data_IF_591057192871
#
_entry.id   IF_591057192871
#
_cell.length_a   1.000
_cell.length_b   1.000
_cell.length_c   1.000
_cell.angle_alpha   90.00
_cell.angle_beta   90.00
_cell.angle_gamma   90.00
#
_symmetry.space_group_name_H-M   'P 1'
#
loop_
_entity.id
_entity.type
_entity.pdbx_description
1 polymer ?
#
# COMPACT_ATOMS: atom_id res chain seq x y z
N UNK A 1 35.22 -15.04 0.59
CA UNK A 1 34.84 -14.39 1.39
C UNK A 1 34.62 -13.28 0.22
N UNK A 2 33.14 -12.47 0.50
CA UNK A 2 32.67 -11.89 0.03
C UNK A 2 33.56 -10.33 -0.09
N UNK A 3 34.21 -9.72 -0.64
CA UNK A 3 35.24 -8.62 -0.87
C UNK A 3 34.27 -7.71 -0.34
N UNK A 4 34.62 -7.09 1.22
CA UNK A 4 33.94 -5.45 1.48
C UNK A 4 34.22 -4.43 0.65
N UNK A 5 33.33 -4.78 -0.19
CA UNK A 5 33.21 -3.28 -0.51
C UNK A 5 32.55 -1.67 -0.02
N UNK A 6 33.34 -1.65 0.70
CA UNK A 6 34.08 -0.44 1.18
C UNK A 6 33.90 0.90 0.45
N UNK A 7 34.16 0.83 -0.83
CA UNK A 7 33.79 1.66 -2.25
C UNK A 7 33.44 2.84 -1.68
N UNK A 8 32.26 2.67 -1.12
CA UNK A 8 30.89 4.60 -0.29
C UNK A 8 32.06 5.18 0.91
N UNK A 9 33.09 4.28 1.52
CA UNK A 9 33.35 5.24 2.49
C UNK A 9 33.97 6.53 1.82
N UNK A 10 34.87 6.44 0.57
CA UNK A 10 34.96 8.00 0.19
C UNK A 10 34.53 8.49 -0.76
N UNK A 11 33.51 8.26 -0.85
CA UNK A 11 32.79 9.24 -1.66
C UNK A 11 32.59 10.12 -1.97
N UNK A 12 33.03 10.96 -2.22
CA UNK A 12 32.89 12.74 -2.10
C UNK A 12 32.21 12.81 -3.94
N UNK A 13 31.01 13.78 -3.41
CA UNK A 13 30.41 14.23 -4.79
C UNK A 13 30.54 15.73 -5.06
N UNK A 14 31.49 15.51 -6.18
CA UNK A 14 32.31 17.46 -6.64
C UNK A 14 31.41 17.34 -7.73
N UNK A 15 30.63 18.81 -8.07
CA UNK A 15 30.60 19.44 -9.14
C UNK A 15 31.90 19.66 -10.30
N UNK A 16 31.97 18.52 -11.40
CA UNK A 16 33.24 18.91 -12.08
C UNK A 16 32.24 18.79 -13.76
N UNK A 17 32.65 20.24 -14.49
CA UNK A 17 32.53 20.34 -15.72
C UNK A 17 32.98 18.76 -16.78
N UNK A 18 33.46 18.39 -16.55
CA UNK A 18 34.27 17.19 -16.86
C UNK A 18 33.75 15.88 -16.73
N UNK A 19 33.56 14.81 -17.20
CA UNK A 19 32.74 13.61 -17.00
C UNK A 19 31.36 14.07 -15.94
N UNK A 20 30.35 14.28 -16.80
CA UNK A 20 29.20 14.39 -16.17
C UNK A 20 28.36 12.87 -16.03
N UNK A 21 28.32 12.03 -14.16
CA UNK A 21 27.23 11.02 -14.47
C UNK A 21 25.95 10.65 -14.22
N UNK A 22 25.46 10.46 -15.49
CA UNK A 22 24.02 10.61 -15.39
C UNK A 22 23.33 10.14 -14.10
N UNK A 23 22.38 10.70 -13.25
CA UNK A 23 21.88 10.10 -12.38
C UNK A 23 22.29 9.89 -10.72
N UNK A 24 23.70 10.43 -10.59
CA UNK A 24 24.22 10.56 -9.65
C UNK A 24 23.84 10.09 -8.12
N UNK A 25 22.36 10.77 -8.26
CA UNK A 25 21.22 10.51 -6.87
C UNK A 25 21.51 9.17 -6.68
N UNK A 26 21.30 8.03 -7.55
CA UNK A 26 20.66 6.94 -7.41
C UNK A 26 22.21 6.73 -6.65
N UNK A 27 23.38 6.89 -6.21
CA UNK A 27 24.34 5.97 -5.26
C UNK A 27 23.78 6.25 -4.01
N UNK A 28 23.00 7.01 -3.86
CA UNK A 28 22.52 7.37 -1.70
C UNK A 28 21.51 5.90 -1.83
N UNK A 29 20.38 6.06 -2.87
CA UNK A 29 20.01 4.73 -2.99
C UNK A 29 20.48 2.96 -2.53
N UNK A 30 21.53 3.06 -2.99
CA UNK A 30 22.53 2.19 -2.83
C UNK A 30 22.65 1.96 -1.82
N UNK A 31 23.51 2.92 -1.27
CA UNK A 31 24.52 3.23 0.05
C UNK A 31 23.46 3.19 1.30
N UNK A 32 22.35 3.93 0.72
CA UNK A 32 21.19 3.08 1.93
C UNK A 32 21.05 1.70 2.35
N UNK A 33 20.76 0.99 1.02
CA UNK A 33 20.68 -0.34 1.13
C UNK A 33 21.38 -1.27 1.57
N UNK A 34 22.95 -0.86 1.48
CA UNK A 34 23.78 -1.48 2.18
C UNK A 34 24.30 -1.05 3.72
N UNK A 35 23.65 0.02 3.57
CA UNK A 35 24.20 0.92 4.94
C UNK A 35 23.00 0.17 6.54
N UNK A 36 21.66 -0.34 5.75
CA UNK A 36 20.47 -0.57 6.71
C UNK A 36 20.58 -2.30 6.57
N UNK A 37 21.57 -2.48 5.38
CA UNK A 37 21.99 -4.33 5.80
C UNK A 37 21.11 -5.28 4.34
N UNK A 38 20.13 -4.52 4.12
CA UNK A 38 19.56 -5.21 2.84
C UNK A 38 19.83 -5.87 2.06
N UNK A 39 21.02 -4.85 1.16
CA UNK A 39 22.00 -5.98 0.33
C UNK A 39 22.46 -7.52 0.77
N UNK A 40 22.83 -7.40 1.78
CA UNK A 40 23.48 -8.74 2.59
C UNK A 40 22.12 -9.73 2.84
N UNK A 41 21.83 -9.05 3.24
CA UNK A 41 20.18 -9.96 3.69
C UNK A 41 19.61 -10.66 2.66
N UNK A 42 19.76 -9.67 1.82
CA UNK A 42 18.82 -10.10 0.05
C UNK A 42 19.74 -11.52 -0.12
N UNK A 43 21.07 -11.14 -0.29
CA UNK A 43 22.45 -11.69 -0.57
C UNK A 43 22.29 -13.33 0.21
N UNK A 44 22.01 -13.64 1.38
CA UNK A 44 21.79 -14.57 2.44
C UNK A 44 20.54 -14.89 1.63
N UNK A 45 19.52 -14.36 1.45
CA UNK A 45 17.95 -15.11 0.88
C UNK A 45 18.23 -15.81 -0.52
N UNK A 46 19.08 -15.31 -1.13
CA UNK A 46 18.80 -15.86 -2.21
C UNK A 46 20.17 -16.89 -2.31
N UNK A 47 21.45 -17.29 -1.57
CA UNK A 47 22.22 -18.10 -1.86
C UNK A 47 21.88 -19.00 -1.73
N UNK A 48 23.24 -20.09 -2.84
CA UNK A 48 22.65 -21.18 -2.58
C UNK A 48 23.83 -21.81 -2.46
N UNK A 49 23.61 -22.85 -2.14
CA UNK A 49 25.24 -23.54 -1.15
C UNK A 49 26.47 -24.50 -2.36
N UNK A 50 27.63 -23.66 -2.44
CA UNK A 50 28.31 -24.07 -3.59
C UNK A 50 28.50 -23.67 -5.12
N UNK A 51 27.55 -21.87 -4.75
CA UNK A 51 27.43 -21.29 -5.83
C UNK A 51 27.84 -20.09 -5.56
N UNK A 52 28.99 -19.46 -6.20
CA UNK A 52 29.71 -18.19 -5.80
C UNK A 52 28.98 -17.04 -7.51
N UNK A 53 28.38 -16.39 -7.20
CA UNK A 53 28.27 -15.54 -8.32
C UNK A 53 29.06 -14.51 -8.50
N UNK A 54 29.37 -14.27 -9.75
CA UNK A 54 30.41 -12.58 -9.68
C UNK A 54 29.85 -11.60 -9.29
N UNK A 55 28.61 -11.50 -9.66
CA UNK A 55 27.55 -10.56 -9.03
C UNK A 55 26.71 -11.36 -7.90
N UNK A 56 26.76 -10.47 -6.54
CA UNK A 56 25.78 -11.16 -5.77
C UNK A 56 24.70 -11.25 -5.80
N UNK A 57 23.75 -11.80 -5.43
CA UNK A 57 22.38 -12.18 -5.79
C UNK A 57 21.51 -10.75 -5.20
N UNK A 58 21.83 -10.34 -3.78
CA UNK A 58 21.47 -9.34 -3.07
C UNK A 58 21.60 -8.10 -3.94
N UNK A 59 22.76 -7.99 -4.26
CA UNK A 59 23.24 -6.79 -5.41
C UNK A 59 22.61 -6.83 -6.74
N UNK A 60 22.36 -7.82 -7.08
CA UNK A 60 21.84 -7.88 -8.49
C UNK A 60 20.02 -7.24 -8.47
N UNK A 61 19.34 -7.79 -7.27
CA UNK A 61 17.86 -7.42 -6.66
C UNK A 61 18.34 -5.74 -6.33
N UNK A 62 18.90 -5.14 -5.72
CA UNK A 62 19.48 -3.61 -5.24
C UNK A 62 19.48 -2.88 -6.29
N UNK A 63 20.42 -3.30 -7.14
CA UNK A 63 20.63 -2.75 -8.61
C UNK A 63 19.29 -2.82 -9.44
N UNK A 64 18.86 -3.46 -9.71
CA UNK A 64 17.34 -3.89 -10.24
C UNK A 64 16.24 -3.14 -9.88
N UNK A 65 15.72 -3.00 -8.33
CA UNK A 65 15.49 -1.80 -7.84
C UNK A 65 15.64 -0.59 -8.15
N UNK A 66 17.24 -0.41 -7.93
CA UNK A 66 17.87 1.33 -8.42
C UNK A 66 17.43 1.55 -10.08
N UNK A 67 17.76 0.80 -10.97
CA UNK A 67 17.30 0.98 -12.51
C UNK A 67 15.94 1.23 -12.42
N UNK A 68 14.72 0.42 -11.77
CA UNK A 68 13.03 0.92 -11.61
C UNK A 68 13.12 2.01 -11.02
N UNK A 69 13.91 2.66 -10.14
CA UNK A 69 13.64 4.20 -9.45
C UNK A 69 14.16 4.87 -10.49
N UNK A 70 14.92 4.70 -11.62
CA UNK A 70 15.60 5.44 -12.60
C UNK A 70 14.60 5.51 -14.04
N UNK A 71 13.78 4.62 -13.75
CA UNK A 71 12.82 4.63 -14.84
C UNK A 71 12.98 3.64 -16.08
N UNK A 72 13.55 2.51 -15.59
CA UNK A 72 13.88 0.82 -16.44
C UNK A 72 12.43 0.15 -16.40
N UNK A 73 12.01 -0.19 -17.35
CA UNK A 73 10.87 -0.75 -17.83
C UNK A 73 10.92 -2.11 -17.75
N UNK A 74 11.90 -2.80 -18.61
CA UNK A 74 12.19 -4.01 -18.89
C UNK A 74 13.48 -4.38 -18.35
N UNK A 75 14.10 -5.88 -18.50
CA UNK A 75 14.97 -5.97 -17.64
C UNK A 75 16.54 -5.78 -18.33
N UNK A 76 16.23 -5.58 -19.59
CA UNK A 76 17.59 -4.92 -20.57
C UNK A 76 17.95 -3.62 -19.69
N UNK A 77 16.90 -2.58 -19.51
CA UNK A 77 17.14 -1.49 -18.99
C UNK A 77 17.90 -1.08 -17.61
N UNK A 78 18.51 -2.39 -16.75
CA UNK A 78 19.59 -2.66 -16.34
C UNK A 78 20.71 -2.29 -16.79
N UNK A 79 20.60 -1.86 -17.95
CA UNK A 79 22.05 -1.30 -18.71
C UNK A 79 22.54 0.15 -18.48
N UNK A 80 21.15 0.79 -17.90
CA UNK A 80 21.65 2.37 -17.62
C UNK A 80 22.18 2.52 -16.06
N UNK A 81 22.80 1.21 -15.32
CA UNK A 81 23.35 1.26 -14.33
C UNK A 81 24.95 1.19 -14.90
N UNK A 82 25.62 0.48 -15.99
CA UNK A 82 26.52 0.67 -16.78
C UNK A 82 27.39 1.48 -16.82
N UNK A 83 26.89 3.11 -16.75
CA UNK A 83 27.47 4.21 -16.91
C UNK A 83 27.33 4.44 -15.89
N UNK A 84 27.44 4.31 -14.91
CA UNK A 84 27.59 4.39 -13.26
C UNK A 84 28.72 3.50 -12.59
N UNK A 85 28.92 2.66 -13.40
CA UNK A 85 30.02 1.56 -12.60
C UNK A 85 30.97 2.32 -11.21
N UNK A 86 31.62 3.62 -12.15
CA UNK A 86 32.81 4.09 -11.19
C UNK A 86 32.05 4.56 -9.87
N UNK A 87 30.70 4.46 -9.76
CA UNK A 87 29.90 5.09 -8.43
C UNK A 87 29.31 3.83 -7.97
N UNK A 88 28.71 3.21 -8.64
CA UNK A 88 27.93 2.12 -8.07
C UNK A 88 28.36 0.69 -7.93
N UNK A 89 29.87 0.78 -8.91
CA UNK A 89 30.20 -0.78 -9.38
C UNK A 89 29.94 -1.82 -10.38
N UNK A 90 30.13 -2.63 -10.72
CA UNK A 90 29.93 -3.47 -12.49
C UNK A 90 28.09 -3.53 -12.18
N UNK A 91 27.53 -3.37 -13.26
CA UNK A 91 26.23 -3.53 -13.10
C UNK A 91 26.20 -4.86 -13.48
N UNK A 92 24.81 -5.68 -12.91
CA UNK A 92 24.57 -6.90 -13.41
C UNK A 92 24.35 -6.81 -14.86
N UNK A 93 24.21 -7.83 -15.84
CA UNK A 93 23.99 -8.23 -17.19
C UNK A 93 22.24 -8.42 -16.40
N UNK A 94 21.28 -8.38 -18.28
CA UNK A 94 19.99 -8.29 -18.16
C UNK A 94 19.92 -10.25 -17.34
N UNK A 95 20.46 -11.08 -18.14
CA UNK A 95 20.76 -12.71 -17.92
C UNK A 95 20.94 -12.80 -16.54
N UNK A 96 22.17 -11.89 -15.58
CA UNK A 96 21.76 -12.00 -13.98
C UNK A 96 20.95 -11.74 -13.81
N UNK A 97 20.13 -10.76 -13.96
CA UNK A 97 18.69 -10.07 -13.66
C UNK A 97 17.97 -11.08 -13.26
N UNK A 98 17.46 -11.89 -14.99
CA UNK A 98 16.67 -12.66 -15.02
C UNK A 98 17.23 -14.42 -14.15
N UNK A 99 17.88 -14.91 -14.31
CA UNK A 99 18.51 -15.85 -13.56
C UNK A 99 18.71 -15.34 -11.77
N UNK A 100 18.18 -14.55 -11.56
CA UNK A 100 18.69 -13.85 -9.94
C UNK A 100 16.71 -14.22 -9.62
N UNK A 101 15.87 -13.95 -10.92
CA UNK A 101 14.16 -13.76 -10.42
C UNK A 101 13.64 -15.53 -10.34
N UNK A 102 14.34 -15.74 -12.05
CA UNK A 102 14.08 -17.06 -11.49
C UNK A 102 14.39 -17.97 -10.58
N UNK A 103 15.59 -17.43 -9.51
CA UNK A 103 15.48 -18.55 -7.90
C UNK A 103 13.78 -18.48 -7.17
N UNK A 104 13.04 -17.15 -7.42
CA UNK A 104 12.18 -16.79 -6.84
C UNK A 104 10.73 -17.61 -6.63
N UNK A 105 10.96 -19.01 -6.02
CA UNK A 105 10.22 -20.23 -5.68
C UNK A 105 9.72 -19.85 -4.29
N UNK A 106 8.27 -19.76 -3.98
CA UNK A 106 7.61 -19.81 -2.57
C UNK A 106 8.83 -19.68 -1.76
N UNK A 107 9.20 -20.57 -1.42
CA UNK A 107 10.46 -20.86 -0.10
C UNK A 107 11.52 -19.58 -0.35
N UNK A 108 12.17 -19.30 -1.49
CA UNK A 108 12.85 -18.28 -1.35
C UNK A 108 11.94 -17.24 -1.01
N UNK A 109 11.14 -16.58 -1.50
CA UNK A 109 10.29 -15.58 -1.40
C UNK A 109 9.86 -15.08 -0.22
N UNK A 110 9.56 -16.30 0.84
CA UNK A 110 9.72 -16.23 2.34
C UNK A 110 10.51 -15.80 3.10
N UNK A 111 11.79 -16.53 2.41
CA UNK A 111 13.42 -15.79 2.82
C UNK A 111 13.32 -14.22 2.53
N UNK A 112 13.09 -13.71 1.44
CA UNK A 112 13.45 -12.28 1.11
C UNK A 112 12.61 -11.80 2.14
N UNK A 113 10.85 -12.15 2.53
CA UNK A 113 9.80 -11.42 2.96
C UNK A 113 10.88 -11.55 4.65
N UNK A 114 11.08 -12.27 5.12
CA UNK A 114 11.98 -12.56 6.18
C UNK A 114 12.86 -11.38 6.78
N UNK A 115 13.79 -11.45 5.47
CA UNK A 115 15.30 -10.42 5.03
C UNK A 115 14.66 -8.91 5.80
N UNK A 116 13.81 -8.72 4.85
CA UNK A 116 12.89 -7.60 4.46
C UNK A 116 12.71 -6.93 6.00
N UNK A 117 11.84 -8.13 6.58
CA UNK A 117 10.94 -8.09 7.78
C UNK A 117 11.82 -7.25 9.24
N UNK A 118 12.99 -8.09 8.90
CA UNK A 118 14.36 -7.73 10.06
C UNK A 118 15.17 -6.49 9.72
N UNK A 119 15.29 -5.82 8.37
CA UNK A 119 15.75 -4.88 8.28
C UNK A 119 15.10 -3.83 8.41
N UNK A 120 13.39 -3.89 7.89
CA UNK A 120 12.66 -2.81 8.72
C UNK A 120 12.39 -2.97 9.77
N UNK A 121 12.59 -4.05 10.81
CA UNK A 121 12.14 -3.73 12.43
C UNK A 121 13.75 -2.63 12.59
N UNK A 122 14.95 -2.88 12.13
CA UNK A 122 16.31 -2.02 12.11
C UNK A 122 15.99 -0.72 11.91
N UNK A 123 15.50 -0.57 10.43
CA UNK A 123 15.09 0.88 10.21
C UNK A 123 14.10 1.76 10.46
N UNK A 124 12.81 1.17 11.23
CA UNK A 124 12.18 1.65 12.19
C UNK A 124 12.76 2.09 13.47
N UNK A 125 13.31 1.25 14.10
CA UNK A 125 13.88 1.07 15.20
C UNK A 125 14.96 2.73 15.21
N UNK A 126 15.69 3.28 14.26
CA UNK A 126 16.64 4.09 13.93
C UNK A 126 15.76 5.57 13.66
N UNK A 127 14.30 4.98 13.10
CA UNK A 127 13.27 6.37 12.86
C UNK A 127 12.71 6.50 14.00
N UNK A 128 12.67 5.69 15.21
CA UNK A 128 12.11 6.01 16.77
C UNK A 128 12.99 6.83 17.40
N UNK A 129 14.50 6.90 17.49
CA UNK A 129 15.37 7.03 17.80
C UNK A 129 15.61 9.18 17.61
N UNK A 130 15.07 9.02 15.96
CA UNK A 130 15.23 10.65 16.06
C UNK A 130 14.82 11.50 16.64
N UNK A 131 15.12 12.60 16.51
CA UNK A 131 14.27 13.96 17.20
C UNK A 131 13.01 13.79 16.99
N UNK A 132 12.22 13.55 15.47
CA UNK A 132 11.10 13.49 15.33
C UNK A 132 10.43 12.28 15.41
N UNK A 133 10.94 11.43 15.94
CA UNK A 133 10.27 10.10 16.27
C UNK A 133 9.85 9.44 15.10
N UNK A 134 8.93 8.40 15.44
CA UNK A 134 7.88 7.50 14.06
C UNK A 134 7.36 8.45 13.42
N UNK A 135 7.25 8.32 12.15
CA UNK A 135 6.07 9.78 11.48
C UNK A 135 4.87 9.53 11.71
N UNK A 136 3.82 9.23 12.78
CA UNK A 136 2.73 9.30 12.81
C UNK A 136 1.86 9.89 12.04
N UNK A 137 0.23 9.41 11.24
CA UNK A 137 -0.32 10.58 10.52
C UNK A 137 -1.22 11.24 11.27
N UNK A 138 -1.15 12.49 10.67
CA UNK A 138 -2.68 13.36 11.36
C UNK A 138 -3.72 13.28 9.60
N UNK A 139 -4.80 13.18 10.75
CA UNK A 139 -6.09 12.98 9.94
C UNK A 139 -6.93 14.03 10.76
N UNK A 140 -7.87 14.78 10.01
CA UNK A 140 -8.63 16.08 10.43
C UNK A 140 -7.76 16.96 11.74
N UNK A 141 -6.49 17.50 11.20
CA UNK A 141 -5.66 17.86 11.80
C UNK A 141 -5.12 17.19 13.29
N UNK A 142 -5.26 16.33 13.57
CA UNK A 142 -4.85 15.77 14.75
C UNK A 142 -3.91 14.15 14.60
N UNK A 143 -3.26 13.95 15.53
CA UNK A 143 -1.94 13.07 15.21
C UNK A 143 -2.91 12.02 15.63
N UNK A 144 -2.49 10.79 15.28
CA UNK A 144 -2.88 9.19 15.42
C UNK A 144 -1.61 8.55 16.09
N UNK A 145 -0.88 9.29 17.05
CA UNK A 145 0.03 8.78 18.00
C UNK A 145 -0.07 7.58 18.37
N UNK A 146 1.02 6.35 18.45
CA UNK A 146 1.05 5.16 18.74
C UNK A 146 -0.12 4.64 17.44
N UNK A 147 -0.32 4.80 16.93
CA UNK A 147 -1.81 4.20 15.84
C UNK A 147 -0.78 3.72 14.19
N UNK A 148 -0.65 2.48 13.99
CA UNK A 148 0.12 2.19 12.82
C UNK A 148 -1.33 2.04 11.78
N UNK A 149 -1.23 2.27 10.66
CA UNK A 149 -2.32 2.53 9.72
C UNK A 149 -1.52 1.60 8.01
N UNK A 150 -2.25 0.35 7.76
CA UNK A 150 -2.23 -0.44 7.12
C UNK A 150 -3.37 -0.23 5.90
N UNK A 151 -3.13 0.22 4.86
CA UNK A 151 -3.89 0.50 3.50
C UNK A 151 -3.92 -1.10 2.92
N UNK A 152 -5.26 -1.21 2.60
CA UNK A 152 -5.66 -2.95 1.42
C UNK A 152 -6.24 -2.16 0.37
N UNK A 153 -5.34 -2.04 -0.69
CA UNK A 153 -5.92 -1.95 -2.11
C UNK A 153 -5.50 -2.74 -3.03
N UNK A 154 -6.11 -2.83 -4.89
CA UNK A 154 -6.04 -3.66 -5.50
C UNK A 154 -5.58 -2.19 -6.00
N UNK A 155 -5.07 -2.60 -7.64
CA UNK A 155 -4.40 -1.85 -8.49
C UNK A 155 -4.57 -2.78 -9.92
N UNK A 156 -4.54 -1.89 -10.86
CA UNK A 156 -4.59 -2.21 -12.27
C UNK A 156 -3.14 -2.35 -13.15
N UNK A 157 -2.83 -3.34 -13.45
CA UNK A 157 -1.28 -3.60 -14.13
C UNK A 157 -1.61 -3.86 -15.34
N UNK A 158 -1.03 -3.15 -16.41
CA UNK A 158 -1.58 -3.56 -18.21
C UNK A 158 -0.10 -4.25 -18.44
N UNK A 159 -1.09 -5.69 -18.79
CA UNK A 159 0.48 -6.18 -19.74
C UNK A 159 0.07 -6.27 -21.28
N UNK A 160 1.41 -5.91 -21.89
CA UNK A 160 0.98 -5.39 -23.49
C UNK A 160 1.24 -6.80 -24.20
N UNK A 161 1.68 -8.38 -23.78
CA UNK A 161 1.63 -9.19 -24.26
C UNK A 161 1.52 -10.09 -23.08
N UNK A 162 1.07 -11.68 -24.19
CA UNK A 162 0.54 -12.69 -23.34
C UNK A 162 1.18 -13.39 -22.28
N UNK A 163 1.11 -13.08 -21.05
CA UNK A 163 2.24 -13.27 -20.15
C UNK A 163 1.53 -14.66 -18.85
N UNK A 164 2.10 -15.36 -18.20
CA UNK A 164 1.72 -16.32 -17.68
C UNK A 164 0.93 -15.46 -16.87
N UNK A 165 -0.64 -15.65 -16.41
CA UNK A 165 -1.20 -15.16 -15.37
C UNK A 165 -2.21 -13.81 -15.66
N UNK A 166 -2.07 -13.35 -16.87
CA UNK A 166 -2.61 -12.18 -17.45
C UNK A 166 -3.56 -12.42 -18.16
N UNK A 167 -4.90 -11.80 -17.85
CA UNK A 167 -5.88 -11.84 -17.98
C UNK A 167 -6.74 -10.20 -18.65
N UNK A 168 -8.15 -10.80 -18.67
CA UNK A 168 -8.82 -9.03 -19.48
C UNK A 168 -9.20 -8.73 -17.87
N UNK A 169 -8.88 -7.48 -18.22
CA UNK A 169 -9.42 -6.62 -17.19
C UNK A 169 -10.62 -6.32 -16.56
N UNK A 170 -11.44 -5.54 -15.87
CA UNK A 170 -12.58 -5.14 -15.53
C UNK A 170 -12.86 -3.52 -16.02
N UNK A 171 -11.56 -3.07 -16.66
CA UNK A 171 -11.95 -1.51 -17.20
C UNK A 171 -11.47 -1.65 -18.68
N UNK A 172 -11.51 -3.19 -19.29
CA UNK A 172 -11.60 -3.27 -20.95
C UNK A 172 -9.72 -3.01 -21.31
N UNK A 173 -8.98 -3.33 -20.31
CA UNK A 173 -7.57 -3.66 -20.66
C UNK A 173 -7.40 -5.22 -20.61
N UNK A 174 -6.23 -5.65 -20.82
CA UNK A 174 -5.40 -6.67 -20.38
C UNK A 174 -4.00 -6.77 -19.42
N UNK A 175 -3.87 -7.56 -18.69
CA UNK A 175 -3.01 -7.44 -17.53
C UNK A 175 -2.91 -8.25 -16.29
N UNK A 176 -2.72 -7.64 -15.05
CA UNK A 176 -3.08 -8.49 -13.66
C UNK A 176 -3.79 -6.92 -12.47
N UNK A 177 -4.35 -7.57 -11.89
CA UNK A 177 -5.22 -7.09 -10.96
C UNK A 177 -4.11 -7.50 -9.29
N UNK A 178 -3.03 -6.66 -8.70
CA UNK A 178 -2.19 -6.99 -7.87
C UNK A 178 -3.40 -6.42 -6.36
N UNK A 179 -3.50 -7.33 -5.53
CA UNK A 179 -3.78 -6.75 -4.27
C UNK A 179 -2.28 -6.52 -3.19
N UNK A 180 -2.29 -5.12 -2.84
CA UNK A 180 -1.03 -4.89 -2.04
C UNK A 180 -1.36 -4.22 -0.30
N UNK A 181 -1.17 -4.46 0.70
CA UNK A 181 -0.95 -3.50 1.25
C UNK A 181 0.22 -2.84 1.65
N UNK A 182 -0.02 -1.27 2.33
CA UNK A 182 1.37 -0.69 2.52
C UNK A 182 0.98 0.21 3.99
N UNK A 183 2.07 -0.08 4.27
CA UNK A 183 2.13 1.27 5.79
C UNK A 183 2.15 2.41 5.44
N UNK A 184 1.23 3.08 5.47
CA UNK A 184 0.80 4.40 5.36
C UNK A 184 1.58 5.89 5.95
N UNK A 185 1.72 4.93 7.48
CA UNK A 185 2.71 5.93 8.01
C UNK A 185 4.28 6.19 7.22
N UNK A 186 5.10 5.34 6.83
CA UNK A 186 6.38 5.57 5.98
C UNK A 186 5.66 5.37 4.13
N UNK A 187 5.11 5.03 4.23
CA UNK A 187 4.89 4.97 2.70
C UNK A 187 5.45 3.58 1.99
N UNK A 188 5.60 2.68 2.68
CA UNK A 188 6.06 1.26 2.60
C UNK A 188 5.22 0.64 2.13
N UNK A 189 5.38 -0.38 0.75
CA UNK A 189 4.77 -1.37 0.39
C UNK A 189 5.44 -2.53 1.52
N UNK A 190 4.16 -3.19 2.23
CA UNK A 190 4.42 -4.37 3.25
C UNK A 190 4.23 -5.87 2.19
N UNK A 191 3.35 -6.11 1.76
CA UNK A 191 3.36 -7.06 1.05
C UNK A 191 2.36 -6.66 -0.37
N UNK A 192 2.53 -8.07 -1.15
CA UNK A 192 1.80 -7.56 -2.36
C UNK A 192 1.39 -9.35 -3.04
N UNK A 193 0.26 -9.59 -3.41
CA UNK A 193 -0.15 -10.45 -4.02
C UNK A 193 -0.22 -10.19 -5.60
N UNK A 194 0.02 -10.88 -6.86
CA UNK A 194 0.19 -10.80 -7.89
C UNK A 194 -0.68 -11.83 -8.64
N UNK A 195 -2.18 -10.93 -8.92
CA UNK A 195 -3.42 -11.48 -9.31
C UNK A 195 -3.77 -12.02 -10.94
N UNK A 196 -4.18 -12.48 -11.39
CA UNK A 196 -4.82 -12.26 -12.65
C UNK A 196 -5.88 -10.74 -13.22
N UNK A 197 -5.77 -10.19 -14.09
CA UNK A 197 -6.24 -9.42 -14.20
C UNK A 197 -8.08 -9.30 -14.15
N UNK A 198 -8.94 -10.63 -13.99
CA UNK A 198 -10.28 -10.79 -14.02
C UNK A 198 -10.27 -11.18 -12.83
N UNK A 199 -9.34 -11.12 -11.49
CA UNK A 199 -9.54 -11.49 -9.89
C UNK A 199 -10.38 -10.53 -9.18
N UNK A 200 -11.15 -11.45 -8.59
CA UNK A 200 -12.48 -10.40 -7.94
C UNK A 200 -11.62 -9.58 -7.01
N UNK A 201 -12.43 -8.55 -6.89
CA UNK A 201 -11.91 -7.01 -5.71
C UNK A 201 -12.29 -7.85 -4.25
N UNK A 202 -13.12 -8.48 -3.83
CA UNK A 202 -13.60 -8.58 -2.53
C UNK A 202 -13.41 -10.38 -2.17
N UNK A 203 -11.77 -10.96 -2.73
CA UNK A 203 -12.03 -12.22 -2.64
C UNK A 203 -11.07 -12.04 -1.27
N UNK A 204 -11.86 -12.83 -0.12
CA UNK A 204 -11.67 -12.65 1.39
C UNK A 204 -10.22 -13.26 1.42
N UNK A 205 -10.15 -14.39 0.74
CA UNK A 205 -9.17 -15.72 0.74
C UNK A 205 -7.74 -14.72 0.52
N UNK A 206 -7.89 -14.01 -0.47
CA UNK A 206 -6.49 -13.24 -1.19
C UNK A 206 -6.16 -11.72 -0.20
N UNK A 207 -7.38 -11.20 0.66
CA UNK A 207 -6.91 -10.37 1.23
C UNK A 207 -6.44 -10.82 3.26
N UNK A 208 -6.86 -12.08 3.56
CA UNK A 208 -6.17 -12.64 4.39
C UNK A 208 -4.99 -12.79 4.32
N UNK A 209 -4.53 -13.32 3.12
CA UNK A 209 -3.05 -13.74 2.81
C UNK A 209 -2.16 -12.39 2.27
N UNK A 210 -2.37 -11.55 2.38
CA UNK A 210 -2.12 -10.08 1.50
C UNK A 210 -1.79 -9.67 3.68
N UNK A 211 -3.07 -9.12 4.06
CA UNK A 211 -2.80 -8.91 5.57
C UNK A 211 -1.87 -9.53 6.49
N UNK A 212 -1.61 -11.41 6.55
CA UNK A 212 -1.05 -11.90 7.09
C UNK A 212 0.22 -11.75 6.82
N UNK A 213 0.59 -11.43 5.46
CA UNK A 213 1.93 -11.04 5.10
C UNK A 213 2.49 -9.89 5.35
N UNK A 214 1.40 -9.13 5.38
CA UNK A 214 1.82 -7.11 6.12
C UNK A 214 2.19 -7.61 7.16
N UNK A 215 1.05 -8.13 7.85
CA UNK A 215 1.48 -7.81 9.91
C UNK A 215 2.90 -8.47 9.94
N UNK A 216 3.29 -9.87 9.05
CA UNK A 216 4.61 -10.24 9.24
C UNK A 216 5.80 -9.07 8.83
N UNK A 217 5.35 -7.96 8.33
CA UNK A 217 6.59 -7.37 7.85
C UNK A 217 6.43 -6.29 8.83
N UNK A 218 5.59 -6.21 10.01
CA UNK A 218 5.35 -5.09 11.08
C UNK A 218 6.23 -5.91 12.50
N UNK A 219 7.88 -5.02 13.14
CA UNK A 219 8.05 -5.58 14.27
C UNK A 219 6.67 -5.40 15.17
N UNK A 220 6.83 -6.69 16.24
CA UNK A 220 6.17 -6.97 17.06
C UNK A 220 5.58 -5.46 17.79
N UNK A 221 6.52 -5.02 18.25
CA UNK A 221 6.43 -3.97 19.50
C UNK A 221 5.51 -2.70 18.71
N UNK A 222 5.43 -2.84 17.46
CA UNK A 222 4.13 -1.81 16.78
C UNK A 222 2.95 -2.27 16.40
N UNK A 223 2.94 -3.75 16.82
CA UNK A 223 1.50 -4.53 16.70
C UNK A 223 0.40 -3.72 17.33
N UNK A 224 0.48 -3.40 18.72
CA UNK A 224 -0.53 -3.01 19.84
C UNK A 224 -1.37 -2.29 18.97
N UNK A 225 -1.52 -1.45 18.52
CA UNK A 225 -2.43 -0.64 17.60
C UNK A 225 -2.52 -0.74 16.30
N UNK A 226 -3.25 -0.79 15.41
CA UNK A 226 -3.40 -0.94 14.17
C UNK A 226 -5.28 -0.39 13.90
N UNK A 227 -4.66 0.35 12.42
CA UNK A 227 -5.46 1.00 12.12
C UNK A 227 -5.68 0.39 10.43
N UNK A 228 -6.94 -0.42 9.89
CA UNK A 228 -6.81 -1.13 8.46
C UNK A 228 -7.54 -0.23 7.57
N UNK A 229 -7.27 0.28 6.60
CA UNK A 229 -8.17 1.05 6.06
C UNK A 229 -8.46 0.45 4.62
N UNK A 230 -9.60 -0.46 3.88
CA UNK A 230 -9.69 -1.01 3.16
C UNK A 230 -10.81 -0.31 1.68
N UNK A 231 -10.26 0.08 0.53
CA UNK A 231 -11.53 0.33 -0.64
C UNK A 231 -12.82 -0.26 -0.81
N UNK A 232 -14.06 0.08 -1.21
CA UNK A 232 -15.54 -0.42 -1.02
C UNK A 232 -15.36 -1.44 -1.62
N UNK A 233 -14.46 -1.41 -2.85
CA UNK A 233 -14.17 -2.67 -3.74
C UNK A 233 -13.74 -4.00 -3.04
N UNK A 234 -12.80 -3.98 -2.09
CA UNK A 234 -12.31 -4.76 -1.07
C UNK A 234 -13.16 -5.84 0.07
N UNK A 235 -14.22 -4.72 -0.06
CA UNK A 235 -14.96 -5.02 1.38
C UNK A 235 -15.67 -6.16 1.10
N UNK A 236 -15.59 -7.49 2.27
CA UNK A 236 -16.23 -8.26 2.61
C UNK A 236 -16.77 -8.53 4.04
N UNK A 237 -18.00 -9.30 3.85
CA UNK A 237 -18.49 -9.66 5.78
C UNK A 237 -17.54 -10.47 6.12
N UNK A 238 -17.04 -11.57 5.55
CA UNK A 238 -15.55 -12.39 6.03
C UNK A 238 -14.19 -11.16 6.46
N UNK A 239 -14.08 -10.61 5.44
CA UNK A 239 -13.25 -10.04 6.11
C UNK A 239 -13.01 -8.92 7.51
N UNK A 240 -14.81 -8.33 7.56
CA UNK A 240 -15.07 -7.50 8.51
C UNK A 240 -14.96 -8.36 9.18
N UNK A 241 -15.13 -9.66 9.33
CA UNK A 241 -15.20 -10.48 10.48
C UNK A 241 -13.83 -10.78 11.22
N UNK A 242 -12.73 -11.28 10.27
CA UNK A 242 -11.09 -11.48 10.43
C UNK A 242 -11.08 -9.89 11.17
N UNK A 243 -10.69 -8.71 10.39
CA UNK A 243 -10.48 -7.75 11.41
C UNK A 243 -10.60 -7.63 12.99
N UNK A 244 -12.20 -7.58 12.91
CA UNK A 244 -12.66 -8.08 14.20
C UNK A 244 -11.91 -9.20 15.37
N UNK A 245 -11.87 -10.01 14.54
CA UNK A 245 -11.27 -11.46 15.00
C UNK A 245 -9.78 -11.10 15.29
N UNK A 246 -9.21 -9.66 15.00
CA UNK A 246 -7.63 -9.71 15.43
C UNK A 246 -7.36 -8.90 16.68
N UNK A 247 -8.58 -8.37 17.03
CA UNK A 247 -7.97 -7.63 18.17
C UNK A 247 -7.90 -8.31 19.71
N UNK A 248 -7.23 -8.37 20.11
CA UNK A 248 -6.88 -9.11 21.53
C UNK A 248 -6.67 -7.79 22.84
N UNK A 249 -6.79 -8.57 23.99
CA UNK A 249 -6.41 -7.55 25.42
C UNK A 249 -5.03 -6.88 25.41
N UNK A 250 -4.06 -7.47 24.35
CA UNK A 250 -2.64 -6.54 23.80
C UNK A 250 -2.86 -5.91 22.52
N UNK A 251 -3.61 -5.80 21.52
CA UNK A 251 -3.81 -5.46 20.27
C UNK A 251 -5.27 -4.78 20.17
N UNK A 252 -5.14 -3.59 19.89
CA UNK A 252 -6.69 -3.17 19.21
C UNK A 252 -6.42 -2.95 17.76
N UNK A 253 -7.42 -3.36 17.26
CA UNK A 253 -7.06 -3.06 15.94
C UNK A 253 -8.91 -2.48 15.21
N UNK A 254 -8.55 -1.16 14.83
CA UNK A 254 -9.71 -0.32 14.01
C UNK A 254 -9.76 -0.73 12.97
N UNK A 255 -10.57 -0.24 12.47
CA UNK A 255 -10.87 -0.52 10.39
C UNK A 255 -12.10 0.51 9.88
N UNK A 256 -11.47 0.98 9.19
CA UNK A 256 -12.52 1.64 7.95
C UNK A 256 -12.93 1.09 6.52
N UNK A 257 -13.40 0.62 5.87
CA UNK A 257 -13.77 0.01 5.05
C UNK A 257 -14.96 0.92 4.38
N UNK A 258 -14.65 0.99 2.97
CA UNK A 258 -15.80 1.86 1.97
C UNK A 258 -16.80 0.78 1.67
N UNK A 259 -18.18 0.40 1.19
CA UNK A 259 -19.11 0.01 1.18
C UNK A 259 -19.93 0.21 -0.51
N UNK A 260 -20.60 -0.96 -1.02
CA UNK A 260 -21.05 -0.74 -1.77
C UNK A 260 -22.28 -0.13 -1.53
N UNK A 261 -23.63 1.17 -1.88
CA UNK A 261 -24.25 1.65 -1.82
C UNK A 261 -25.57 0.60 -2.29
N UNK A 262 -26.48 0.50 -1.69
CA UNK A 262 -28.15 -1.02 -2.33
C UNK A 262 -29.06 0.21 -2.11
N UNK A 263 -30.22 0.08 -2.86
CA UNK A 263 -31.55 0.28 -2.94
C UNK A 263 -32.07 0.82 -1.40
N UNK A 264 -31.87 -0.55 -0.49
CA UNK A 264 -32.08 -0.70 0.81
C UNK A 264 -31.52 0.83 1.48
N UNK A 265 -29.92 1.08 1.17
CA UNK A 265 -29.26 1.92 1.88
C UNK A 265 -29.79 3.45 1.35
N UNK A 266 -30.23 3.19 0.32
CA UNK A 266 -30.77 4.90 -0.52
C UNK A 266 -32.15 5.73 0.08
N UNK A 267 -33.34 4.08 0.83
CA UNK A 267 -34.06 4.74 1.08
C UNK A 267 -33.89 4.89 2.76
N UNK A 268 -32.79 3.98 3.51
CA UNK A 268 -32.36 4.98 4.86
C UNK A 268 -32.02 6.15 5.04
N UNK A 269 -30.77 6.34 3.69
CA UNK A 269 -30.46 7.59 3.52
C UNK A 269 -31.50 9.13 3.74
N UNK A 270 -32.80 8.31 2.99
CA UNK A 270 -33.86 9.10 2.44
C UNK A 270 -34.53 9.39 3.72
N UNK A 271 -34.73 8.70 4.96
CA UNK A 271 -35.31 8.91 6.04
C UNK A 271 -34.24 9.58 6.82
N UNK A 272 -32.89 10.15 6.49
CA UNK A 272 -32.19 10.92 7.36
C UNK A 272 -33.05 12.83 7.04
N UNK A 273 -33.35 13.49 8.44
CA UNK A 273 -33.73 14.45 8.74
C UNK A 273 -32.43 16.07 7.93
N UNK A 274 -32.76 16.61 7.74
CA UNK A 274 -31.69 17.61 7.25
C UNK A 274 -30.59 17.92 8.50
N UNK A 275 -31.35 17.76 9.84
CA UNK A 275 -30.09 18.11 10.98
C UNK A 275 -29.25 17.02 11.34
N UNK A 276 -29.22 16.53 10.53
CA UNK A 276 -28.46 14.87 10.86
C UNK A 276 -26.99 15.22 9.90
N UNK A 277 -26.87 16.19 8.74
CA UNK A 277 -26.26 16.12 7.89
C UNK A 277 -25.45 17.39 8.72
N UNK A 278 -24.10 16.83 9.42
CA UNK A 278 -23.00 17.78 9.36
C UNK A 278 -22.23 17.93 8.50
N UNK A 279 -21.54 19.35 8.26
CA UNK A 279 -20.35 19.61 7.08
C UNK A 279 -19.23 19.15 6.87
N UNK A 280 -18.47 18.76 5.93
CA UNK A 280 -17.64 16.99 6.19
C UNK A 280 -16.36 18.13 6.44
N UNK A 281 -15.41 17.93 6.98
CA UNK A 281 -13.95 18.36 7.34
C UNK A 281 -12.69 17.98 5.97
N UNK A 282 -11.65 18.95 5.79
CA UNK A 282 -10.57 18.39 5.21
C UNK A 282 -9.27 17.63 6.15
N UNK A 283 -8.35 17.00 5.32
CA UNK A 283 -7.27 16.78 6.12
C UNK A 283 -6.76 17.39 7.63
N UNK A 284 -6.66 18.68 7.18
CA UNK A 284 -6.42 19.85 8.28
C UNK A 284 -7.50 20.21 9.45
N UNK A 285 -8.71 19.70 8.95
CA UNK A 285 -9.79 19.78 9.87
C UNK A 285 -10.78 21.44 9.56
N UNK A 286 -10.40 21.84 8.69
CA UNK A 286 -10.97 23.10 8.12
C UNK A 286 -12.39 22.36 7.38
N UNK A 287 -13.68 23.18 7.65
CA UNK A 287 -14.85 23.09 7.64
C UNK A 287 -14.65 22.90 5.82
N UNK A 288 -15.91 21.71 5.04
CA UNK A 288 -15.90 21.87 3.49
C UNK A 288 -17.43 21.81 3.57
N UNK A 289 -17.98 22.74 3.33
CA UNK A 289 -19.53 23.36 3.22
C UNK A 289 -20.45 22.49 2.22
N UNK A 290 -19.72 22.18 1.09
CA UNK A 290 -20.33 21.47 0.02
C UNK A 290 -20.64 19.90 0.12
N UNK A 291 -19.78 19.79 1.14
CA UNK A 291 -19.80 18.25 1.49
C UNK A 291 -20.31 17.81 3.06
N UNK A 292 -21.45 17.15 2.94
CA UNK A 292 -22.05 16.66 4.31
C UNK A 292 -21.51 15.13 4.57
N UNK A 293 -21.54 14.51 5.72
CA UNK A 293 -21.48 13.37 6.25
C UNK A 293 -22.77 13.42 7.52
N UNK A 294 -22.98 12.15 7.55
CA UNK A 294 -24.17 11.57 8.75
C UNK A 294 -23.88 9.93 9.00
N UNK A 295 -24.32 10.18 10.47
CA UNK A 295 -24.54 8.36 10.26
C UNK A 295 -25.61 7.65 10.45
N UNK A 296 -25.80 6.69 9.90
CA UNK A 296 -27.08 6.17 9.71
C UNK A 296 -27.07 5.01 10.04
N UNK A 297 -26.43 4.24 11.31
CA UNK A 297 -26.29 2.92 11.62
C UNK A 297 -27.44 2.72 12.49
N UNK A 298 -28.51 3.24 12.70
CA UNK A 298 -29.54 2.21 13.53
C UNK A 298 -30.68 2.55 12.38
N UNK A 299 -29.86 3.20 10.96
CA UNK A 299 -31.43 3.38 9.76
C UNK A 299 -31.04 1.96 8.96
N UNK A 300 -30.40 1.20 9.20
CA UNK A 300 -30.42 0.30 8.00
C UNK A 300 -30.39 -1.06 8.58
N UNK A 301 -31.62 -1.63 7.93
CA UNK A 301 -31.62 -2.88 7.81
C UNK A 301 -30.70 -3.89 8.23
N UNK A 302 -29.71 -3.60 6.69
CA UNK A 302 -29.16 -4.76 6.82
C UNK A 302 -27.62 -5.00 8.46
N UNK A 303 -27.76 -3.64 9.24
CA UNK A 303 -27.04 -3.74 10.46
C UNK A 303 -26.99 -4.95 11.07
N UNK A 304 -28.87 -5.78 11.38
CA UNK A 304 -29.08 -6.55 12.02
C UNK A 304 -28.45 -7.64 11.86
N UNK A 305 -28.30 -8.10 10.53
CA UNK A 305 -26.88 -8.98 9.75
C UNK A 305 -25.52 -8.83 10.59
N UNK A 306 -25.05 -8.25 11.11
CA UNK A 306 -23.68 -7.79 10.85
C UNK A 306 -23.05 -7.59 12.88
N UNK A 307 -22.05 -7.75 13.19
CA UNK A 307 -21.18 -7.81 14.26
C UNK A 307 -21.60 -6.61 15.00
N UNK A 308 -22.29 -6.87 16.46
CA UNK A 308 -22.44 -5.82 17.36
C UNK A 308 -21.33 -4.17 17.41
N UNK A 309 -21.60 -3.25 17.57
CA UNK A 309 -20.66 -2.19 17.80
C UNK A 309 -20.03 -1.53 16.29
N UNK A 310 -20.48 -1.97 15.17
CA UNK A 310 -19.94 -0.96 13.45
C UNK A 310 -20.84 0.13 13.59
N UNK A 311 -20.62 1.13 13.27
CA UNK A 311 -21.04 2.03 12.64
C UNK A 311 -20.59 2.70 11.13
N UNK A 312 -21.98 2.59 10.60
CA UNK A 312 -22.30 3.12 9.35
C UNK A 312 -22.35 4.83 8.79
N UNK A 313 -21.32 4.91 8.40
CA UNK A 313 -21.34 6.82 8.15
C UNK A 313 -21.45 6.72 6.63
N UNK A 314 -22.08 8.01 6.53
CA UNK A 314 -22.50 8.26 4.67
C UNK A 314 -21.99 9.15 4.64
N UNK A 315 -21.86 10.19 3.31
CA UNK A 315 -21.08 11.00 3.04
C UNK A 315 -21.63 11.20 1.94
N UNK A 316 -22.48 12.65 1.22
CA UNK A 316 -22.91 13.09 0.26
C UNK A 316 -21.60 14.22 0.12
N UNK A 317 -22.00 14.31 -1.84
CA UNK A 317 -20.84 15.42 -2.53
C UNK A 317 -21.75 15.58 -3.47
N UNK A 318 -21.88 17.28 -4.24
CA UNK A 318 -22.20 17.39 -5.06
C UNK A 318 -21.22 16.43 -6.30
N UNK A 319 -22.37 16.57 -7.26
CA UNK A 319 -21.09 15.51 -8.28
C UNK A 319 -20.60 16.51 -9.63
N UNK A 320 -19.71 15.86 -9.71
CA UNK A 320 -18.73 16.67 -10.68
C UNK A 320 -19.67 16.14 -12.55
N UNK A 321 -19.39 16.84 -13.33
CA UNK A 321 -20.25 17.07 -15.00
C UNK A 321 -19.62 15.17 -15.32
N UNK A 322 -18.46 14.66 -14.45
CA UNK A 322 -18.15 13.26 -15.14
C UNK A 322 -18.91 12.40 -14.48
N UNK A 323 -19.37 12.49 -13.46
CA UNK A 323 -20.03 11.39 -12.37
C UNK A 323 -21.24 11.74 -12.93
N UNK A 324 -21.93 12.79 -13.06
CA UNK A 324 -23.58 13.10 -13.15
C UNK A 324 -23.95 11.79 -14.52
N UNK A 325 -23.02 11.73 -15.35
CA UNK A 325 -23.54 10.59 -16.03
C UNK A 325 -23.62 8.74 -15.30
N UNK A 326 -23.51 8.96 -14.12
CA UNK A 326 -23.22 7.48 -13.82
C UNK A 326 -23.95 7.86 -12.09
N UNK A 327 -25.41 8.98 -12.18
CA UNK A 327 -25.94 8.73 -11.21
C UNK A 327 -27.26 7.87 -10.77
N UNK A 328 -27.44 7.11 -9.34
CA UNK A 328 -28.72 6.59 -9.10
C UNK A 328 -30.16 7.12 -9.55
N UNK A 329 -30.95 6.71 -9.73
CA UNK A 329 -32.27 7.78 -9.64
C UNK A 329 -32.46 8.63 -8.44
N UNK A 330 -31.95 7.88 -7.57
CA UNK A 330 -32.32 8.43 -5.86
C UNK A 330 -31.15 10.06 -5.57
N UNK A 331 -29.55 9.48 -6.31
CA UNK A 331 -28.87 10.52 -6.35
C UNK A 331 -29.25 11.84 -7.49
N UNK A 332 -29.49 11.10 -8.83
CA UNK A 332 -30.11 12.42 -9.14
C UNK A 332 -31.24 12.95 -8.74
N UNK A 333 -32.26 12.75 -7.76
CA UNK A 333 -33.50 13.52 -7.95
C UNK A 333 -32.54 14.24 -6.16
N UNK A 334 -32.08 13.59 -5.23
CA UNK A 334 -31.63 14.55 -4.38
C UNK A 334 -30.61 15.63 -4.83
N UNK A 335 -29.77 15.56 -5.89
CA UNK A 335 -28.43 15.92 -6.65
C UNK A 335 -27.44 15.94 -5.84
N UNK A 336 -27.32 14.68 -5.36
CA UNK A 336 -25.98 14.28 -4.13
C UNK A 336 -25.75 13.18 -4.65
N UNK A 337 -24.49 13.27 -4.33
CA UNK A 337 -23.43 11.66 -4.82
C UNK A 337 -23.19 11.38 -3.50
N UNK A 338 -23.59 9.99 -3.29
CA UNK A 338 -23.59 8.95 -1.83
C UNK A 338 -22.43 8.15 -1.73
N UNK A 339 -21.48 8.07 -1.13
CA UNK A 339 -20.42 7.06 -0.18
C UNK A 339 -20.76 6.41 1.06
N UNK A 340 -20.48 5.40 1.71
CA UNK A 340 -20.69 4.50 2.66
C UNK A 340 -19.51 4.02 3.00
N UNK A 341 -19.00 4.46 4.50
CA UNK A 341 -18.08 3.61 5.10
C UNK A 341 -18.80 2.96 6.34
N UNK A 342 -17.87 1.38 6.41
CA UNK A 342 -18.27 1.01 7.59
C UNK A 342 -17.23 0.84 8.68
N UNK A 343 -17.28 1.09 9.65
CA UNK A 343 -16.18 0.78 10.58
C UNK A 343 -16.52 0.30 12.32
N UNK A 344 -15.53 0.38 12.77
CA UNK A 344 -15.69 0.01 14.82
C UNK A 344 -14.89 0.59 15.23
N UNK A 345 -14.73 2.06 14.50
CA UNK A 345 -14.16 2.56 15.82
C UNK A 345 -15.53 3.46 16.82
N UNK A 346 -15.26 3.16 18.01
CA UNK A 346 -16.14 3.52 18.93
C UNK A 346 -16.87 4.99 18.81
N UNK A 347 -18.56 5.07 19.00
CA UNK A 347 -19.20 6.15 19.43
C UNK A 347 -18.87 7.04 20.05
N UNK A 348 -18.80 6.26 21.15
CA UNK A 348 -17.82 6.86 22.24
C UNK A 348 -16.18 6.63 22.42
N UNK A 349 -15.86 7.96 22.82
CA UNK A 349 -14.33 8.03 23.05
C UNK A 349 -13.52 7.85 21.51
N UNK A 350 -14.07 7.20 20.52
CA UNK A 350 -13.09 7.28 19.56
C UNK A 350 -12.16 5.94 19.37
N UNK A 351 -11.11 6.84 18.72
CA UNK A 351 -9.35 6.49 19.07
C UNK A 351 -8.95 6.81 20.11
N UNK A 352 -8.35 5.61 20.81
CA UNK A 352 -7.87 5.72 22.30
C UNK A 352 -6.46 6.86 21.96
N UNK A 353 -6.57 8.09 22.31
CA UNK A 353 -5.23 9.02 22.53
C UNK A 353 -5.78 10.14 21.48
N UNK A 354 -7.10 10.15 20.66
CA UNK A 354 -7.35 10.72 19.92
C UNK A 354 -8.47 11.53 20.03
N UNK A 355 -8.64 12.90 20.55
CA UNK A 355 -10.03 13.32 21.05
C UNK A 355 -10.59 13.42 19.73
N UNK A 356 -12.24 13.24 19.70
CA UNK A 356 -12.74 13.95 18.92
C UNK A 356 -12.82 12.79 17.93
N UNK A 357 -12.28 11.96 17.67
CA UNK A 357 -11.84 11.16 16.73
C UNK A 357 -12.95 9.93 16.48
N UNK A 358 -14.25 9.96 17.48
CA UNK A 358 -15.63 9.42 17.45
C UNK A 358 -16.88 10.24 16.43
N UNK A 359 -16.19 11.53 15.65
CA UNK A 359 -17.32 12.11 15.02
C UNK A 359 -16.97 11.64 13.40
N UNK A 360 -18.58 11.62 12.96
CA UNK A 360 -18.43 11.07 11.80
C UNK A 360 -17.44 11.61 10.55
N UNK A 361 -16.96 13.09 10.69
CA UNK A 361 -16.61 13.86 10.33
C UNK A 361 -14.77 13.14 10.13
N UNK A 362 -14.17 13.15 11.38
CA UNK A 362 -13.32 12.39 11.74
C UNK A 362 -13.13 11.11 10.92
N UNK A 363 -13.89 10.25 10.71
CA UNK A 363 -14.23 8.66 10.25
C UNK A 363 -13.86 8.99 8.66
N UNK A 364 -14.65 10.00 8.32
CA UNK A 364 -14.99 10.38 6.75
C UNK A 364 -13.52 10.89 6.01
N UNK A 365 -12.84 11.33 7.07
CA UNK A 365 -11.59 11.84 6.22
C UNK A 365 -10.52 10.85 6.59
N UNK A 366 -10.46 10.04 7.65
CA UNK A 366 -9.63 9.17 7.51
C UNK A 366 -9.50 7.90 6.73
N UNK A 367 -11.02 7.87 6.53
CA UNK A 367 -10.76 6.49 5.15
C UNK A 367 -10.52 7.32 3.93
N UNK A 368 -10.89 8.51 3.73
CA UNK A 368 -10.30 9.08 2.30
C UNK A 368 -8.70 9.36 1.99
N UNK A 369 -8.12 9.20 3.09
CA UNK A 369 -6.59 9.40 3.01
C UNK A 369 -6.14 8.35 2.40
N UNK A 370 -6.89 7.11 2.37
CA UNK A 370 -6.77 5.48 1.69
C UNK A 370 -6.26 6.06 -0.01
N UNK A 371 -6.85 7.07 -0.65
CA UNK A 371 -7.04 7.29 -2.15
C UNK A 371 -4.80 7.76 -2.06
N UNK A 372 -4.28 8.43 -1.32
CA UNK A 372 -2.96 8.46 -1.01
C UNK A 372 -2.15 7.47 -1.56
N UNK A 373 -2.54 6.40 -1.21
CA UNK A 373 -2.05 5.20 -1.24
C UNK A 373 -1.98 5.30 -3.41
N UNK A 374 -3.01 5.52 -3.90
CA UNK A 374 -2.97 5.42 -5.72
C UNK A 374 -2.71 6.12 -6.03
N UNK A 375 -1.94 7.41 -5.33
CA UNK A 375 -1.25 8.26 -5.86
C UNK A 375 0.23 8.43 -5.67
N UNK A 376 0.04 7.38 -4.15
CA UNK A 376 1.44 6.51 -4.12
C UNK A 376 2.81 5.62 -5.48
N UNK A 377 1.25 4.66 -5.56
CA UNK A 377 1.51 3.65 -6.79
C UNK A 377 1.41 4.69 -7.93
N UNK A 378 2.90 4.95 -8.72
CA UNK A 378 3.00 6.15 -9.88
C UNK A 378 2.55 5.28 -11.24
N UNK A 379 1.52 6.74 -11.60
CA UNK A 379 0.52 6.30 -12.86
C UNK A 379 1.01 5.54 -14.38
N UNK A 380 2.34 5.11 -13.80
CA UNK A 380 3.26 4.81 -15.12
C UNK A 380 3.32 3.06 -14.83
N UNK A 381 2.02 2.30 -14.43
CA UNK A 381 1.65 0.97 -14.67
C UNK A 381 3.02 0.10 -15.34
N UNK A 382 3.96 0.87 -16.41
CA UNK A 382 4.68 0.25 -17.12
C UNK A 382 5.85 -0.42 -16.31
N UNK A 383 6.17 -0.66 -14.39
CA UNK A 383 7.28 -0.80 -14.45
C UNK A 383 7.32 -2.53 -14.19
N UNK A 384 5.85 -3.04 -13.78
CA UNK A 384 5.65 -4.18 -13.13
C UNK A 384 5.66 -5.24 -14.24
N UNK A 385 4.89 -4.55 -15.39
CA UNK A 385 4.88 -5.64 -16.31
C UNK A 385 6.55 -6.09 -17.24
N UNK A 386 7.29 -5.59 -17.32
CA UNK A 386 8.59 -5.97 -17.88
C UNK A 386 9.38 -6.93 -17.05
N UNK A 387 8.97 -7.17 -15.86
CA UNK A 387 9.88 -7.52 -14.62
C UNK A 387 9.40 -9.03 -14.02
N UNK A 388 8.14 -9.37 -14.70
CA UNK A 388 7.04 -10.05 -14.11
C UNK A 388 6.84 -11.42 -15.06
N UNK A 389 7.64 -12.37 -15.53
CA UNK A 389 7.07 -13.51 -15.89
C UNK A 389 7.22 -14.07 -17.46
N UNK A 390 7.97 -14.54 -17.74
CA UNK A 390 8.81 -14.87 -18.86
C UNK A 390 7.76 -16.66 -18.99
N UNK A 391 7.31 -17.33 -19.95
CA UNK A 391 6.86 -18.72 -19.77
C UNK A 391 7.85 -19.07 -20.10
N UNK A 392 8.26 -20.29 -18.97
CA UNK A 392 8.83 -21.29 -19.17
C UNK A 392 8.92 -21.82 -20.63
N UNK A 393 10.01 -21.75 -21.49
CA UNK A 393 10.23 -22.02 -23.05
C UNK A 393 9.32 -24.01 -22.86
N UNK A 394 9.17 -24.01 -24.03
CA UNK A 394 8.51 -25.05 -24.08
C UNK A 394 10.20 -25.76 -24.88
#
# INVERSE_FOLDING_TARGET
MPKDTRWDRNLSVTPAAEVLIGHAGAVLLRKLADQCGLTPALGAALGRKGKFPLIDRGTALISMAVAIMLGATSMSDIAVLAHQEPVLGAAPSDTTVRRTLELADPATLDKIARARAAVRAHVWQLICARPGGFPWLATAGKLLAGWLVIDLDATLITARSDKEGAAPTFKSGYGFHPLGAWCANTAESLAMLLRPGNAGSNTFADHLAVLTAALRQIPARMRSRLLVRVDGAGASHELINHLLSLSSRRRTVLFTCGWAITEADEQAIGLLPATAWQAAVDQDGAVQHDKHVAEVTHLLSRAAGWPAGLRWIVRRTRPSRRQARNLTAFERATGWRYSIIVTNIPAAGGIGGVPGSHHAQFTDVLHRQHAVVEDGVPPGNRWACGIFHRKPGR
#
